data_IF_857220763696
#
_entry.id   IF_857220763696
#
_cell.length_a   1.000
_cell.length_b   1.000
_cell.length_c   1.000
_cell.angle_alpha   90.00
_cell.angle_beta   90.00
_cell.angle_gamma   90.00
#
_symmetry.space_group_name_H-M   'P 1'
#
loop_
_entity.id
_entity.type
_entity.pdbx_description
1 polymer ?
#
# COMPACT_ATOMS: atom_id res chain seq x y z
N UNK A 1 50.44 82.54 41.65
CA UNK A 1 49.54 82.38 41.05
C UNK A 1 49.32 83.28 40.09
N UNK A 2 49.24 82.73 38.68
CA UNK A 2 48.71 83.39 37.71
C UNK A 2 47.90 82.42 36.88
N UNK A 3 47.29 82.43 36.57
CA UNK A 3 45.78 81.87 35.49
C UNK A 3 46.63 82.54 34.58
N UNK A 4 47.28 81.30 33.69
CA UNK A 4 47.31 81.49 32.60
C UNK A 4 45.75 81.17 31.83
N UNK A 5 45.65 82.51 31.03
CA UNK A 5 44.35 82.48 30.05
C UNK A 5 44.43 81.81 29.18
N UNK A 6 43.86 80.36 28.61
CA UNK A 6 44.45 79.98 27.42
C UNK A 6 43.00 80.48 26.73
N UNK A 7 43.76 80.82 24.93
CA UNK A 7 42.93 81.72 24.48
C UNK A 7 41.75 80.71 24.22
N UNK A 8 40.32 80.87 23.80
CA UNK A 8 39.52 80.05 23.80
C UNK A 8 39.04 79.83 22.11
N UNK A 9 39.79 78.18 21.64
CA UNK A 9 39.73 78.20 20.08
C UNK A 9 38.75 78.80 19.25
N UNK A 10 38.91 79.80 18.51
CA UNK A 10 38.09 80.74 17.74
C UNK A 10 37.36 79.49 17.02
N UNK A 11 36.05 79.28 16.99
CA UNK A 11 35.47 78.86 16.06
C UNK A 11 35.51 79.02 14.44
N UNK A 12 35.70 78.22 13.60
CA UNK A 12 35.96 78.39 11.65
C UNK A 12 34.98 79.50 11.48
N UNK A 13 33.80 79.73 12.27
CA UNK A 13 33.12 80.61 12.28
C UNK A 13 33.21 82.30 12.53
N UNK A 14 33.60 82.15 13.72
CA UNK A 14 34.64 83.28 14.04
C UNK A 14 35.69 83.91 13.26
N UNK A 15 36.88 83.30 12.78
CA UNK A 15 37.82 83.21 11.83
C UNK A 15 37.19 83.98 10.39
N UNK A 16 36.35 83.38 10.18
CA UNK A 16 36.04 83.64 8.67
C UNK A 16 34.72 85.04 8.67
N UNK A 17 34.22 85.36 10.20
CA UNK A 17 33.98 86.58 10.31
C UNK A 17 34.63 87.84 10.33
N UNK A 18 36.23 87.64 11.10
CA UNK A 18 36.77 88.38 11.30
C UNK A 18 37.42 88.93 9.97
N UNK A 19 38.15 87.51 9.37
CA UNK A 19 37.93 87.57 7.74
C UNK A 19 37.41 88.57 6.74
N UNK A 20 35.93 88.27 7.20
CA UNK A 20 34.98 89.13 6.55
C UNK A 20 35.37 90.87 6.63
N UNK A 21 35.07 90.82 7.68
CA UNK A 21 34.79 92.34 8.62
C UNK A 21 36.48 93.16 7.82
N UNK A 22 38.08 92.48 8.31
CA UNK A 22 38.98 92.81 7.44
C UNK A 22 38.61 93.55 6.40
N UNK A 23 38.37 92.57 5.54
CA UNK A 23 37.98 92.59 4.13
C UNK A 23 37.07 93.66 3.93
N UNK A 24 36.10 93.98 4.27
CA UNK A 24 34.88 95.25 4.43
C UNK A 24 36.12 96.32 4.60
N UNK A 25 36.92 96.49 5.28
CA UNK A 25 37.59 97.82 6.48
C UNK A 25 38.82 97.93 5.23
N UNK A 26 39.02 97.36 4.62
CA UNK A 26 40.13 97.35 3.60
C UNK A 26 40.00 97.81 2.00
N UNK A 27 38.07 97.34 1.79
CA UNK A 27 37.30 97.92 1.19
C UNK A 27 37.16 99.28 1.32
N UNK A 28 37.27 100.11 2.65
CA UNK A 28 36.80 101.48 2.74
C UNK A 28 34.92 101.60 2.65
N UNK A 29 34.34 100.49 3.22
CA UNK A 29 33.14 100.23 3.42
C UNK A 29 32.81 100.22 4.70
N UNK A 30 32.47 101.54 5.56
CA UNK A 30 32.21 101.41 6.82
C UNK A 30 31.12 100.46 6.97
N UNK A 31 31.51 100.06 8.58
CA UNK A 31 29.92 98.75 8.88
C UNK A 31 28.92 100.11 9.13
N UNK A 32 28.88 101.01 9.41
CA UNK A 32 27.49 102.10 9.35
C UNK A 32 26.81 102.67 7.82
N UNK A 33 28.10 102.42 7.22
CA UNK A 33 27.21 103.01 5.71
C UNK A 33 25.89 101.41 5.63
N UNK A 34 25.19 102.24 4.47
CA UNK A 34 24.26 101.85 4.05
C UNK A 34 24.59 100.33 3.36
N UNK A 35 25.52 100.08 2.69
CA UNK A 35 26.06 98.93 2.19
C UNK A 35 26.71 97.91 3.12
N UNK A 36 27.21 98.19 3.76
CA UNK A 36 28.05 97.86 5.37
C UNK A 36 26.68 97.22 6.08
N UNK A 37 26.02 97.44 6.56
CA UNK A 37 24.56 97.45 6.80
C UNK A 37 24.09 96.00 5.73
N UNK A 38 23.66 96.39 4.45
CA UNK A 38 23.27 95.05 3.96
C UNK A 38 24.18 93.91 4.02
N UNK A 39 25.45 94.19 4.02
CA UNK A 39 25.98 93.20 3.81
C UNK A 39 26.47 92.67 4.83
N UNK A 40 26.13 93.28 6.17
CA UNK A 40 26.12 92.90 7.87
C UNK A 40 24.47 91.29 7.46
N UNK A 41 23.57 92.01 6.78
CA UNK A 41 22.32 91.54 7.37
C UNK A 41 22.24 90.55 6.04
N UNK A 42 23.04 90.58 4.85
CA UNK A 42 22.72 89.23 4.02
C UNK A 42 23.81 88.19 4.71
N UNK A 43 24.46 88.59 5.52
CA UNK A 43 25.27 87.45 6.07
C UNK A 43 24.69 87.01 7.19
N UNK A 44 23.76 87.54 8.02
CA UNK A 44 23.15 86.89 8.95
C UNK A 44 22.24 86.03 8.41
N UNK A 45 21.93 86.34 7.80
CA UNK A 45 20.10 85.61 6.62
C UNK A 45 21.00 84.66 6.23
N UNK A 46 22.10 84.31 5.63
CA UNK A 46 22.89 83.59 4.75
C UNK A 46 23.26 82.06 6.03
N UNK A 47 24.27 83.15 7.13
CA UNK A 47 24.04 82.01 7.92
C UNK A 47 23.35 81.20 8.74
N UNK A 48 21.83 81.91 8.97
CA UNK A 48 20.96 81.49 9.74
C UNK A 48 20.57 80.20 8.61
N UNK A 49 20.45 80.89 7.25
CA UNK A 49 20.00 79.22 6.35
C UNK A 49 21.12 77.97 5.92
N UNK A 50 22.15 78.37 6.35
CA UNK A 50 23.51 77.61 6.53
C UNK A 50 23.14 76.28 7.54
N UNK A 51 22.85 77.21 8.87
CA UNK A 51 22.25 76.02 9.56
C UNK A 51 20.93 75.50 9.58
N UNK A 52 20.08 75.93 9.34
CA UNK A 52 18.95 75.16 8.84
C UNK A 52 19.08 74.24 7.34
N UNK A 53 19.88 74.38 6.19
CA UNK A 53 20.06 73.36 5.47
C UNK A 53 20.83 72.18 6.20
N UNK A 54 22.02 72.56 6.84
CA UNK A 54 23.01 71.57 8.17
C UNK A 54 21.91 70.86 8.79
N UNK A 55 21.20 71.55 9.43
CA UNK A 55 19.82 70.75 10.28
C UNK A 55 18.93 70.01 9.55
N UNK A 56 18.66 70.26 8.42
CA UNK A 56 17.68 69.42 6.99
C UNK A 56 18.56 68.30 7.00
N UNK A 57 19.87 68.71 6.41
CA UNK A 57 20.66 67.49 5.85
C UNK A 57 20.96 66.39 6.67
N UNK A 58 21.21 66.64 8.28
CA UNK A 58 21.90 65.85 9.41
C UNK A 58 20.41 65.17 9.88
N UNK A 59 19.23 65.46 9.62
CA UNK A 59 18.07 64.93 9.69
C UNK A 59 17.53 63.83 8.55
N UNK A 60 17.88 64.30 7.25
CA UNK A 60 17.57 63.37 6.23
C UNK A 60 18.71 62.50 6.47
N UNK A 61 20.06 62.15 6.55
CA UNK A 61 20.83 61.44 6.99
C UNK A 61 20.42 60.30 7.87
N UNK A 62 20.07 61.02 9.55
CA UNK A 62 19.43 59.88 10.32
C UNK A 62 18.15 59.09 9.85
N UNK A 63 17.58 59.52 8.72
CA UNK A 63 16.32 58.91 8.44
C UNK A 63 16.75 58.11 7.38
N UNK A 64 17.76 58.37 6.49
CA UNK A 64 18.43 57.34 5.87
C UNK A 64 18.48 55.78 6.53
N UNK A 65 19.85 56.26 8.04
CA UNK A 65 20.33 55.54 8.00
C UNK A 65 18.84 54.63 8.56
N UNK A 66 17.99 54.99 9.27
CA UNK A 66 16.77 54.51 9.76
C UNK A 66 15.94 53.47 8.91
N UNK A 67 15.95 54.00 7.48
CA UNK A 67 15.45 53.47 6.66
C UNK A 67 16.20 52.18 6.22
N UNK A 68 17.62 52.39 6.00
CA UNK A 68 18.12 51.26 5.67
C UNK A 68 18.57 50.08 6.24
N UNK A 69 18.39 50.81 7.77
CA UNK A 69 18.51 49.55 8.81
C UNK A 69 17.33 48.66 8.98
N UNK A 70 16.01 49.70 8.79
CA UNK A 70 14.11 48.75 8.97
C UNK A 70 13.90 48.00 7.42
N UNK A 71 15.12 48.47 6.37
CA UNK A 71 15.05 47.58 5.26
C UNK A 71 15.73 46.27 5.27
N UNK A 72 16.81 46.28 6.14
CA UNK A 72 17.63 44.97 6.57
C UNK A 72 17.02 44.04 7.34
N UNK A 73 16.37 44.56 8.36
CA UNK A 73 15.68 44.04 9.14
C UNK A 73 14.47 43.45 8.34
N UNK A 74 13.75 43.68 7.67
CA UNK A 74 12.47 43.36 7.05
C UNK A 74 13.03 42.16 6.19
N UNK A 75 14.54 42.87 5.47
CA UNK A 75 14.42 41.41 4.37
C UNK A 75 15.06 40.25 5.22
N UNK A 76 15.59 40.34 6.06
CA UNK A 76 15.74 39.47 7.50
C UNK A 76 14.95 38.39 7.80
N UNK A 77 13.93 38.74 8.54
CA UNK A 77 12.67 38.63 8.49
C UNK A 77 11.80 38.01 7.40
N UNK A 78 11.79 38.80 6.61
CA UNK A 78 11.13 37.86 5.19
C UNK A 78 11.93 36.60 4.85
N UNK A 79 13.40 36.76 4.70
CA UNK A 79 14.05 35.61 4.43
C UNK A 79 14.00 34.40 5.77
N UNK A 80 14.15 34.67 7.62
CA UNK A 80 13.60 33.50 8.10
C UNK A 80 12.03 33.19 8.00
N UNK A 81 10.82 34.37 7.37
CA UNK A 81 9.62 33.57 7.04
C UNK A 81 9.77 33.00 5.87
N UNK A 82 10.39 32.53 5.10
CA UNK A 82 10.63 31.66 3.71
C UNK A 82 10.89 30.71 4.31
N UNK A 83 12.29 30.57 5.23
CA UNK A 83 12.91 29.25 5.75
C UNK A 83 11.40 28.61 5.96
N UNK A 84 10.77 29.26 6.92
CA UNK A 84 9.63 28.76 8.19
C UNK A 84 8.83 27.98 7.28
N UNK A 85 8.39 28.70 6.35
CA UNK A 85 6.98 28.65 5.45
C UNK A 85 7.47 27.02 4.43
N UNK A 86 8.82 27.02 4.07
CA UNK A 86 9.46 25.98 3.44
C UNK A 86 9.65 24.65 4.39
N UNK A 87 10.07 24.88 5.41
CA UNK A 87 10.09 23.69 6.70
C UNK A 87 8.79 23.46 6.89
N UNK A 88 7.40 24.48 7.01
CA UNK A 88 6.29 23.75 7.35
C UNK A 88 5.57 22.93 6.13
N UNK A 89 5.93 23.48 4.93
CA UNK A 89 5.94 22.67 3.35
C UNK A 89 6.22 21.27 3.19
N UNK A 90 7.27 21.13 3.49
CA UNK A 90 8.09 19.66 3.54
C UNK A 90 7.89 19.08 4.97
N UNK A 91 7.29 19.08 6.01
CA UNK A 91 6.49 18.53 7.15
C UNK A 91 5.35 18.02 7.04
N UNK A 92 4.68 19.20 6.22
CA UNK A 92 3.15 18.78 5.98
C UNK A 92 3.01 17.68 4.35
N UNK A 93 4.16 18.02 3.51
CA UNK A 93 4.11 16.78 2.92
C UNK A 93 4.26 15.34 3.23
N UNK A 94 5.52 15.22 3.79
CA UNK A 94 5.94 13.83 4.93
C UNK A 94 5.03 13.59 5.47
N UNK A 95 3.61 14.74 5.95
CA UNK A 95 2.75 13.86 7.10
C UNK A 95 1.63 13.66 6.30
N UNK A 96 1.30 14.25 4.72
CA UNK A 96 0.44 13.71 3.93
C UNK A 96 0.73 12.27 3.51
N UNK A 97 1.64 12.26 3.10
CA UNK A 97 2.33 10.95 2.68
C UNK A 97 1.90 9.91 3.79
N UNK A 98 2.76 10.07 4.74
CA UNK A 98 2.35 8.83 5.70
C UNK A 98 0.89 8.90 6.24
N UNK A 99 0.30 9.93 6.19
CA UNK A 99 -1.66 9.67 6.46
C UNK A 99 -2.26 8.84 5.43
N UNK A 100 -1.61 9.10 4.13
CA UNK A 100 -2.18 8.40 2.62
C UNK A 100 -1.62 6.77 2.82
N UNK A 101 -0.37 6.53 3.58
CA UNK A 101 -0.38 5.21 3.51
C UNK A 101 -1.08 4.27 4.68
N UNK A 102 -1.19 5.24 5.75
CA UNK A 102 -2.45 4.52 7.02
C UNK A 102 -3.50 4.23 6.13
N UNK A 103 -3.94 5.25 5.06
CA UNK A 103 -5.58 5.10 4.95
C UNK A 103 -5.18 4.18 4.17
N UNK A 104 -4.48 4.13 3.31
CA UNK A 104 -4.66 2.75 2.25
C UNK A 104 -4.37 1.65 2.97
N UNK A 105 -3.39 1.72 3.93
CA UNK A 105 -3.20 0.11 4.58
C UNK A 105 -5.10 -0.32 5.88
N UNK A 106 -5.53 0.81 6.16
CA UNK A 106 -6.91 0.94 7.30
C UNK A 106 -7.96 0.46 6.24
N UNK A 107 -7.82 0.71 4.63
CA UNK A 107 -8.64 0.73 3.78
C UNK A 107 -8.96 -0.91 3.74
N UNK A 108 -7.36 -1.31 3.41
CA UNK A 108 -7.14 -2.27 2.56
C UNK A 108 -7.63 -4.05 4.26
N UNK A 109 -7.22 -3.38 5.44
CA UNK A 109 -7.60 -4.21 6.59
C UNK A 109 -9.02 -4.54 6.42
N UNK A 110 -9.74 -2.98 6.32
CA UNK A 110 -11.34 -3.13 6.65
C UNK A 110 -11.89 -4.06 5.58
N UNK A 111 -11.38 -3.85 3.90
CA UNK A 111 -12.18 -4.63 2.96
C UNK A 111 -11.30 -5.80 3.26
N UNK A 112 -10.50 -6.46 3.70
CA UNK A 112 -9.89 -7.81 4.19
C UNK A 112 -10.79 -8.49 5.22
N UNK A 113 -11.14 -7.63 6.00
CA UNK A 113 -12.34 -7.90 7.42
C UNK A 113 -13.92 -8.55 6.71
N UNK A 114 -14.13 -7.32 5.47
CA UNK A 114 -15.34 -7.56 5.36
C UNK A 114 -15.31 -8.75 4.51
N UNK A 115 -14.37 -8.86 3.79
CA UNK A 115 -14.48 -10.11 2.81
C UNK A 115 -14.47 -11.40 3.50
N UNK A 116 -13.55 -11.63 4.77
CA UNK A 116 -13.83 -12.35 5.80
C UNK A 116 -15.09 -12.88 6.02
N UNK A 117 -15.86 -11.46 6.69
CA UNK A 117 -17.26 -12.16 7.23
C UNK A 117 -18.10 -12.36 6.55
N UNK A 118 -18.08 -11.66 4.97
CA UNK A 118 -19.23 -12.46 3.58
C UNK A 118 -18.80 -13.84 3.53
N UNK A 119 -17.42 -13.61 3.60
CA UNK A 119 -16.95 -15.79 3.46
C UNK A 119 -17.48 -16.71 4.40
N UNK A 120 -17.32 -15.85 5.26
CA UNK A 120 -17.77 -16.57 6.73
C UNK A 120 -19.69 -16.85 6.47
N UNK A 121 -20.05 -16.13 6.20
CA UNK A 121 -21.13 -15.87 6.64
C UNK A 121 -22.09 -16.96 5.44
N UNK A 122 -21.49 -16.83 4.28
CA UNK A 122 -21.20 -17.76 2.66
C UNK A 122 -21.41 -19.31 3.38
N UNK A 123 -19.95 -19.20 4.38
CA UNK A 123 -19.83 -20.49 4.74
C UNK A 123 -20.46 -21.44 5.37
N UNK A 124 -21.48 -20.45 6.34
CA UNK A 124 -22.35 -20.66 7.48
C UNK A 124 -23.88 -21.15 6.61
N UNK A 125 -24.11 -20.09 6.05
CA UNK A 125 -25.29 -20.55 5.54
C UNK A 125 -25.50 -21.35 4.17
N UNK A 126 -24.04 -22.04 3.75
CA UNK A 126 -24.55 -23.27 2.74
C UNK A 126 -24.38 -24.20 3.43
N UNK A 127 -23.53 -24.18 4.50
CA UNK A 127 -23.30 -25.11 5.24
C UNK A 127 -24.84 -25.69 5.91
N UNK A 128 -25.60 -24.74 6.59
CA UNK A 128 -26.98 -25.26 6.86
C UNK A 128 -27.74 -25.25 6.39
N UNK A 129 -27.91 -24.75 4.58
CA UNK A 129 -28.79 -25.27 3.79
C UNK A 129 -28.10 -26.67 3.45
N UNK A 130 -26.55 -27.08 3.22
CA UNK A 130 -26.67 -28.40 3.15
C UNK A 130 -27.03 -29.29 4.65
N UNK A 131 -26.76 -29.26 5.82
CA UNK A 131 -27.18 -29.72 6.45
C UNK A 131 -28.57 -29.75 7.01
N UNK A 132 -29.51 -28.95 6.46
CA UNK A 132 -31.27 -29.09 5.81
C UNK A 132 -31.35 -29.74 4.85
N UNK A 133 -30.79 -30.33 4.30
CA UNK A 133 -30.54 -31.16 3.12
C UNK A 133 -30.68 -32.60 2.79
N UNK A 134 -29.31 -32.82 4.14
CA UNK A 134 -28.74 -33.95 4.49
C UNK A 134 -30.16 -34.86 4.45
N UNK A 135 -30.48 -34.35 5.46
CA UNK A 135 -31.79 -35.30 6.41
C UNK A 135 -33.02 -36.07 5.73
N UNK A 136 -33.35 -35.18 4.26
CA UNK A 136 -34.09 -36.18 3.29
C UNK A 136 -33.85 -37.04 2.85
N UNK A 137 -32.45 -37.32 2.55
CA UNK A 137 -31.81 -38.49 1.62
C UNK A 137 -30.83 -39.28 2.29
N UNK A 138 -30.33 -39.44 3.41
CA UNK A 138 -29.58 -40.76 4.18
C UNK A 138 -30.68 -41.50 4.12
N UNK A 139 -31.80 -41.98 4.82
CA UNK A 139 -32.73 -43.27 4.79
C UNK A 139 -33.37 -43.58 3.08
N UNK A 140 -33.48 -42.61 1.99
CA UNK A 140 -33.54 -43.62 1.28
C UNK A 140 -32.31 -44.14 0.51
N UNK A 141 -31.30 -43.65 0.82
CA UNK A 141 -30.43 -43.94 -0.12
C UNK A 141 -29.59 -45.09 0.87
N UNK A 142 -29.30 -45.21 1.55
CA UNK A 142 -29.17 -46.26 2.62
C UNK A 142 -30.05 -47.40 2.51
N UNK A 143 -31.28 -47.70 1.87
CA UNK A 143 -32.24 -49.10 1.97
C UNK A 143 -32.09 -49.00 0.82
N UNK A 144 -31.75 -48.25 -0.49
CA UNK A 144 -31.91 -48.56 -1.80
C UNK A 144 -30.24 -49.33 -2.22
N UNK A 145 -29.24 -48.97 -1.38
CA UNK A 145 -28.04 -49.20 -1.51
C UNK A 145 -28.17 -50.80 -1.12
N UNK A 146 -28.99 -50.97 -0.17
CA UNK A 146 -28.77 -52.48 0.46
C UNK A 146 -29.41 -53.42 -0.54
N UNK A 147 -30.44 -53.03 -0.60
CA UNK A 147 -31.35 -53.40 -1.59
C UNK A 147 -30.90 -54.00 -2.87
N UNK A 148 -29.69 -53.41 -3.50
CA UNK A 148 -29.33 -53.65 -4.97
C UNK A 148 -27.97 -54.90 -4.75
N UNK A 149 -27.43 -54.53 -3.74
CA UNK A 149 -26.35 -55.19 -3.22
C UNK A 149 -26.58 -57.01 -2.88
N UNK A 150 -27.77 -56.92 -2.09
CA UNK A 150 -28.92 -58.06 -2.09
C UNK A 150 -29.22 -59.22 -3.13
N UNK A 151 -29.93 -58.11 -4.06
CA UNK A 151 -30.33 -58.62 -5.24
C UNK A 151 -29.99 -59.61 -6.04
N UNK A 152 -28.43 -58.55 -6.08
CA UNK A 152 -27.15 -59.04 -7.25
C UNK A 152 -26.45 -60.35 -6.45
N UNK A 153 -26.84 -60.47 -5.11
CA UNK A 153 -26.29 -61.79 -4.62
C UNK A 153 -26.98 -62.57 -4.95
N UNK A 154 -28.41 -62.37 -4.77
CA UNK A 154 -29.59 -63.61 -4.85
C UNK A 154 -29.70 -64.00 -6.34
N UNK A 155 -29.23 -63.49 -7.52
CA UNK A 155 -29.15 -63.35 -8.76
C UNK A 155 -28.33 -63.81 -8.98
N UNK A 156 -26.50 -63.60 -8.74
CA UNK A 156 -25.75 -64.74 -8.65
C UNK A 156 -25.58 -66.24 -8.10
N UNK A 157 -26.36 -66.42 -7.23
CA UNK A 157 -27.03 -67.27 -6.43
C UNK A 157 -27.82 -68.59 -7.28
N UNK A 158 -28.72 -68.10 -7.64
CA UNK A 158 -29.76 -67.93 -8.87
C UNK A 158 -29.22 -69.02 -9.88
N UNK A 159 -28.49 -68.59 -10.31
CA UNK A 159 -27.57 -68.67 -11.76
C UNK A 159 -26.57 -69.72 -10.86
N UNK A 160 -25.98 -69.57 -9.60
CA UNK A 160 -24.89 -71.26 -9.49
C UNK A 160 -25.54 -72.11 -9.01
N UNK A 161 -27.19 -72.21 -8.97
CA UNK A 161 -27.97 -72.98 -8.38
C UNK A 161 -28.10 -73.64 -9.79
N UNK A 162 -28.75 -73.18 -10.60
CA UNK A 162 -29.16 -73.64 -11.87
C UNK A 162 -28.53 -74.21 -12.97
N UNK A 163 -27.14 -73.92 -12.89
CA UNK A 163 -26.13 -74.19 -13.46
C UNK A 163 -25.14 -75.81 -12.56
N UNK A 164 -25.56 -75.69 -11.41
CA UNK A 164 -25.53 -76.92 -10.57
C UNK A 164 -26.20 -77.83 -11.26
N UNK A 165 -27.58 -77.57 -11.51
CA UNK A 165 -28.23 -78.34 -11.32
C UNK A 165 -28.55 -79.45 -12.76
N UNK A 166 -28.11 -77.91 -13.96
CA UNK A 166 -27.47 -78.35 -15.38
C UNK A 166 -26.26 -79.75 -15.03
N UNK A 167 -25.95 -79.11 -14.69
CA UNK A 167 -24.78 -80.12 -14.71
C UNK A 167 -24.72 -81.57 -13.69
N UNK A 168 -25.40 -81.50 -12.94
CA UNK A 168 -25.75 -82.76 -12.45
C UNK A 168 -26.52 -83.75 -13.14
N UNK A 169 -27.62 -83.20 -13.56
CA UNK A 169 -28.25 -83.65 -15.15
C UNK A 169 -27.72 -84.36 -16.30
N UNK A 170 -26.69 -83.59 -16.91
CA UNK A 170 -25.80 -84.22 -17.40
C UNK A 170 -24.50 -85.66 -16.92
N UNK A 171 -24.05 -85.10 -16.39
CA UNK A 171 -23.82 -86.38 -15.36
C UNK A 171 -24.29 -87.46 -15.09
N UNK A 172 -25.67 -87.45 -14.46
CA UNK A 172 -26.75 -88.53 -14.32
C UNK A 172 -27.00 -89.10 -15.99
N UNK A 173 -27.33 -88.16 -17.13
CA UNK A 173 -27.61 -88.71 -18.10
C UNK A 173 -26.95 -89.58 -18.92
N UNK A 174 -25.53 -89.43 -18.64
CA UNK A 174 -24.05 -90.23 -19.09
C UNK A 174 -23.67 -91.52 -18.75
N UNK A 175 -24.63 -91.53 -17.18
CA UNK A 175 -24.34 -92.70 -16.48
C UNK A 175 -25.53 -93.50 -16.76
N UNK A 176 -26.25 -92.89 -17.13
CA UNK A 176 -28.09 -94.13 -17.30
C UNK A 176 -27.60 -94.52 -18.81
N UNK A 177 -27.15 -93.69 -19.26
CA UNK A 177 -26.78 -94.18 -21.10
C UNK A 177 -25.79 -95.28 -20.68
N UNK A 178 -24.84 -95.22 -20.13
CA UNK A 178 -23.73 -96.32 -20.00
C UNK A 178 -24.06 -97.55 -19.15
N UNK A 179 -25.18 -96.79 -18.27
CA UNK A 179 -25.62 -98.85 -17.96
C UNK A 179 -26.69 -99.34 -18.72
N UNK A 180 -27.39 -98.69 -19.71
CA UNK A 180 -28.02 -99.07 -20.65
C UNK A 180 -27.45 -100.15 -22.07
N UNK A 181 -26.18 -99.71 -22.10
CA UNK A 181 -25.63 -100.15 -22.76
C UNK A 181 -24.65 -101.26 -22.68
N UNK A 182 -24.66 -101.49 -20.91
CA UNK A 182 -24.05 -102.86 -20.91
C UNK A 182 -24.97 -104.22 -20.43
N UNK A 183 -26.51 -103.53 -20.32
CA UNK A 183 -27.44 -104.46 -20.22
C UNK A 183 -27.75 -105.12 -21.74
N UNK A 184 -27.27 -104.51 -23.40
CA UNK A 184 -27.47 -105.23 -24.23
C UNK A 184 -26.32 -106.18 -24.56
N UNK A 185 -25.19 -105.71 -24.53
CA UNK A 185 -23.69 -106.25 -24.65
C UNK A 185 -22.93 -106.70 -24.12
N UNK A 186 -23.30 -108.08 -22.99
CA UNK A 186 -22.32 -108.84 -22.77
C UNK A 186 -22.61 -110.21 -23.33
N UNK A 187 -21.26 -110.83 -23.98
CA UNK A 187 -20.99 -111.97 -24.09
C UNK A 187 -20.11 -112.89 -23.05
N UNK A 188 -20.21 -114.17 -22.96
CA UNK A 188 -19.65 -115.29 -21.99
C UNK A 188 -18.37 -116.12 -22.47
N UNK A 189 -17.78 -115.72 -22.35
CA UNK A 189 -16.49 -116.45 -22.33
C UNK A 189 -16.38 -118.26 -21.76
N UNK A 190 -16.34 -119.24 -22.41
CA UNK A 190 -16.06 -120.86 -21.74
C UNK A 190 -15.68 -120.64 -20.52
N UNK A 191 -14.85 -119.75 -20.04
CA UNK A 191 -14.23 -119.72 -18.38
C UNK A 191 -15.81 -118.90 -17.15
N UNK A 192 -16.75 -118.57 -18.16
CA UNK A 192 -17.59 -117.86 -17.13
C UNK A 192 -17.89 -116.86 -16.83
N UNK A 193 -16.80 -116.22 -17.36
CA UNK A 193 -17.19 -114.68 -17.01
C UNK A 193 -17.52 -114.03 -18.23
N UNK A 194 -18.28 -112.80 -17.60
CA UNK A 194 -19.02 -112.13 -18.31
C UNK A 194 -18.11 -110.71 -18.49
N UNK A 195 -17.79 -110.35 -19.72
CA UNK A 195 -17.05 -108.89 -19.52
C UNK A 195 -18.14 -107.91 -20.89
N UNK A 196 -18.23 -106.60 -20.25
CA UNK A 196 -18.81 -105.55 -21.05
C UNK A 196 -17.68 -105.28 -22.11
N UNK A 197 -17.65 -104.77 -23.52
CA UNK A 197 -17.22 -104.47 -24.39
C UNK A 197 -17.32 -102.53 -24.26
N UNK A 198 -16.40 -102.69 -23.36
CA UNK A 198 -16.17 -101.02 -23.28
C UNK A 198 -15.39 -100.73 -24.04
N UNK A 199 -15.32 -100.24 -25.25
CA UNK A 199 -13.98 -99.77 -26.08
C UNK A 199 -13.85 -98.31 -25.38
N UNK A 200 -12.73 -98.00 -24.91
CA UNK A 200 -12.32 -96.37 -24.36
C UNK A 200 -12.26 -95.88 -25.27
N UNK A 201 -13.35 -94.65 -25.51
CA UNK A 201 -13.12 -93.18 -25.97
C UNK A 201 -11.79 -93.22 -25.90
N UNK A 202 -10.85 -93.22 -27.09
CA UNK A 202 -9.51 -92.45 -27.45
C UNK A 202 -10.01 -90.76 -26.99
N UNK A 203 -9.26 -90.03 -26.36
CA UNK A 203 -9.10 -88.23 -26.45
C UNK A 203 -8.00 -88.46 -27.47
N UNK A 204 -8.27 -87.90 -28.53
CA UNK A 204 -7.50 -87.39 -29.56
C UNK A 204 -6.21 -86.89 -28.50
N UNK A 205 -5.19 -87.02 -28.45
CA UNK A 205 -4.04 -86.19 -28.03
C UNK A 205 -3.69 -84.92 -28.96
N UNK A 206 -3.97 -83.80 -28.59
CA UNK A 206 -3.55 -82.56 -29.24
C UNK A 206 -1.72 -82.09 -29.42
N UNK A 207 -1.59 -82.72 -30.87
CA UNK A 207 -0.26 -82.20 -31.26
C UNK A 207 0.73 -81.61 -30.58
N UNK A 208 1.97 -82.53 -30.18
CA UNK A 208 3.34 -81.63 -30.73
C UNK A 208 3.82 -82.65 -31.43
N UNK A 209 4.89 -82.00 -32.15
CA UNK A 209 5.72 -81.85 -33.37
C UNK A 209 6.17 -83.50 -33.78
#
# INVERSE_FOLDING_TARGET
>A
MDAVSHPASRTPEEEARQRFLTSLHDAGIDLNSPLGLLLARLREATSETCQSVNAAAARIAAAEEIAQTSLMKMRDDLTKGLESARAISSSAELRIKADEERLKQHQQVTIDKMIASIMGGLKTELYDRLKQQMPHHEQGFYLATRWKAISRLALAGALFFCGGLVAHYALVSHTLERARYCEGHSYVTENGQAWCDLTPLRIPARNQN
#
